data_IF_024787185088
#
_entry.id   IF_024787185088
#
_cell.length_a   1.000
_cell.length_b   1.000
_cell.length_c   1.000
_cell.angle_alpha   90.00
_cell.angle_beta   90.00
_cell.angle_gamma   90.00
#
_symmetry.space_group_name_H-M   'P 1'
#
loop_
_entity.id
_entity.type
_entity.pdbx_description
1 polymer ?
#
# COMPACT_ATOMS: atom_id res chain seq x y z
N UNK A 1 8.34 1.60 41.39
CA UNK A 1 7.92 1.74 39.78
C UNK A 1 6.53 1.91 39.79
N UNK A 2 5.58 0.81 41.15
CA UNK A 2 4.08 0.56 40.72
C UNK A 2 3.76 2.28 41.29
N UNK A 3 4.29 2.81 42.56
CA UNK A 3 3.63 4.16 42.76
C UNK A 3 3.85 4.96 41.51
N UNK A 4 4.91 5.21 41.18
CA UNK A 4 4.98 5.88 39.80
C UNK A 4 4.33 5.61 38.51
N UNK A 5 3.84 4.05 38.36
CA UNK A 5 3.06 3.97 37.00
C UNK A 5 1.29 4.24 37.59
N UNK A 6 1.11 4.43 38.52
CA UNK A 6 -0.17 4.82 39.29
C UNK A 6 -0.44 5.94 39.20
N UNK A 7 0.58 6.54 39.66
CA UNK A 7 0.89 8.32 39.69
C UNK A 7 0.69 8.70 38.09
N UNK A 8 1.35 8.10 37.08
CA UNK A 8 1.45 8.73 35.55
C UNK A 8 0.17 8.60 34.82
N UNK A 9 -0.44 7.13 35.11
CA UNK A 9 -1.61 6.91 34.33
C UNK A 9 -2.73 7.67 35.50
N UNK A 10 -2.69 7.80 36.96
CA UNK A 10 -4.55 9.06 37.24
C UNK A 10 -3.85 10.51 36.27
N UNK A 11 -2.89 11.15 36.37
CA UNK A 11 -2.16 12.51 35.49
C UNK A 11 -2.67 12.32 34.01
N UNK A 12 -2.51 11.22 33.15
CA UNK A 12 -3.09 10.82 32.34
C UNK A 12 -5.05 10.58 31.68
N UNK A 13 -5.82 10.51 32.97
CA UNK A 13 -6.63 10.02 33.13
C UNK A 13 -7.31 11.56 33.63
N UNK A 14 -7.04 12.52 34.54
CA UNK A 14 -7.53 13.90 34.50
C UNK A 14 -7.36 14.03 33.38
N UNK A 15 -6.03 14.68 32.21
CA UNK A 15 -5.78 14.76 31.29
C UNK A 15 -7.10 14.58 30.03
N UNK A 16 -6.78 13.16 30.14
CA UNK A 16 -7.94 12.61 28.89
C UNK A 16 -9.62 13.43 29.33
N UNK A 17 -9.75 13.67 30.72
CA UNK A 17 -11.06 13.70 31.16
C UNK A 17 -11.50 15.44 30.73
N UNK A 18 -10.18 16.39 30.80
CA UNK A 18 -10.33 17.42 30.51
C UNK A 18 -10.70 17.66 29.02
N UNK A 19 -9.65 16.99 28.00
CA UNK A 19 -9.72 17.05 26.59
C UNK A 19 -11.46 16.57 26.16
N UNK A 20 -11.62 15.45 27.04
CA UNK A 20 -13.04 14.71 26.80
C UNK A 20 -14.39 15.69 26.86
N UNK A 21 -13.90 16.96 27.22
CA UNK A 21 -15.20 17.62 27.75
C UNK A 21 -16.61 17.77 26.84
N UNK A 22 -15.85 18.45 25.34
CA UNK A 22 -16.62 18.53 24.39
C UNK A 22 -17.09 17.17 23.39
N UNK A 23 -17.36 15.80 24.21
CA UNK A 23 -18.28 15.00 23.83
C UNK A 23 -19.06 14.29 24.89
N UNK A 24 -19.98 13.63 23.94
CA UNK A 24 -21.36 13.33 24.68
C UNK A 24 -20.88 11.99 24.93
N UNK A 25 -21.85 11.29 26.32
CA UNK A 25 -20.74 10.26 26.78
C UNK A 25 -21.51 9.36 26.30
N UNK A 26 -22.75 9.27 25.23
CA UNK A 26 -23.05 7.80 24.34
C UNK A 26 -22.05 8.03 23.16
N UNK A 27 -21.13 8.91 22.90
CA UNK A 27 -20.56 9.09 21.87
C UNK A 27 -18.85 8.26 22.07
N UNK A 28 -18.31 8.30 23.33
CA UNK A 28 -17.82 7.50 24.25
C UNK A 28 -17.75 6.46 24.54
N UNK A 29 -19.34 5.98 24.55
CA UNK A 29 -19.80 4.49 25.06
C UNK A 29 -19.67 3.92 23.77
N UNK A 30 -20.00 4.92 22.48
CA UNK A 30 -20.03 4.03 21.34
C UNK A 30 -18.84 3.39 20.38
N UNK A 31 -17.62 4.51 20.68
CA UNK A 31 -16.24 3.82 20.66
C UNK A 31 -15.80 2.65 21.35
N UNK A 32 -15.86 2.99 22.69
CA UNK A 32 -15.57 1.47 23.49
C UNK A 32 -15.80 0.60 22.80
N UNK A 33 -17.66 0.67 22.68
CA UNK A 33 -18.27 -0.62 22.13
C UNK A 33 -17.39 -1.39 20.77
N UNK A 34 -17.24 -0.43 20.00
CA UNK A 34 -16.75 -0.36 18.30
C UNK A 34 -15.49 -1.01 18.48
N UNK A 35 -14.49 -0.15 19.62
CA UNK A 35 -13.08 -1.28 19.98
C UNK A 35 -13.15 -2.85 20.77
N UNK A 36 -13.82 -3.17 21.02
CA UNK A 36 -14.17 -4.46 21.48
C UNK A 36 -14.29 -5.25 20.14
N UNK A 37 -15.69 -4.71 19.70
CA UNK A 37 -15.70 -5.76 18.21
C UNK A 37 -14.77 -5.90 17.11
N UNK A 38 -13.71 -4.39 17.04
CA UNK A 38 -12.74 -4.19 16.56
C UNK A 38 -11.48 -5.40 17.01
N UNK A 39 -11.68 -5.26 18.06
CA UNK A 39 -10.34 -6.23 19.16
C UNK A 39 -10.64 -7.70 18.61
N UNK A 40 -12.29 -8.24 18.63
CA UNK A 40 -12.62 -9.82 17.80
C UNK A 40 -12.07 -9.67 16.57
N UNK A 41 -12.45 -8.90 15.62
CA UNK A 41 -12.18 -8.82 14.38
C UNK A 41 -10.31 -8.78 14.18
N UNK A 42 -9.72 -8.46 14.79
CA UNK A 42 -7.95 -8.05 15.33
C UNK A 42 -8.07 -9.80 15.39
N UNK A 43 -8.46 -9.93 16.64
CA UNK A 43 -8.00 -11.56 16.90
C UNK A 43 -8.29 -12.57 15.93
N UNK A 44 -9.81 -12.63 15.59
CA UNK A 44 -10.03 -13.58 14.63
C UNK A 44 -8.47 -14.03 13.29
N UNK A 45 -8.44 -12.12 12.70
CA UNK A 45 -7.87 -12.05 11.13
C UNK A 45 -8.74 -12.95 10.08
N UNK A 46 -8.02 -12.64 9.10
CA UNK A 46 -8.72 -13.07 7.81
C UNK A 46 -7.93 -13.93 6.89
N UNK A 47 -8.70 -15.32 6.75
CA UNK A 47 -7.69 -16.09 6.42
C UNK A 47 -6.95 -16.15 5.10
N UNK A 48 -5.91 -16.32 5.25
CA UNK A 48 -5.30 -16.28 3.47
C UNK A 48 -4.78 -17.22 2.56
N UNK A 49 -5.35 -17.50 1.33
CA UNK A 49 -4.48 -18.65 0.77
C UNK A 49 -3.20 -18.40 0.06
N UNK A 50 -1.82 -18.86 1.01
CA UNK A 50 -1.15 -18.12 0.81
C UNK A 50 -0.19 -18.86 -0.29
N UNK A 51 -1.01 -20.15 -1.13
CA UNK A 51 -0.68 -20.77 -2.01
C UNK A 51 -0.81 -19.98 -3.55
N UNK A 52 -2.09 -19.54 -3.49
CA UNK A 52 -2.83 -18.59 -4.64
C UNK A 52 -1.54 -17.35 -4.58
N UNK A 53 -1.76 -16.75 -3.46
CA UNK A 53 -1.19 -15.18 -2.83
C UNK A 53 0.38 -15.34 -3.20
N UNK A 54 1.16 -16.51 -3.49
CA UNK A 54 2.21 -16.66 -3.69
C UNK A 54 2.51 -17.05 -5.35
N UNK A 55 1.54 -17.89 -5.79
CA UNK A 55 1.06 -17.79 -7.15
C UNK A 55 0.56 -16.73 -7.90
N UNK A 56 0.12 -15.80 -7.85
CA UNK A 56 -0.34 -14.11 -8.27
C UNK A 56 0.89 -13.86 -8.15
N UNK A 57 1.84 -13.80 -6.64
CA UNK A 57 3.03 -12.64 -6.21
C UNK A 57 4.20 -13.25 -7.71
N UNK A 58 4.57 -14.32 -7.84
CA UNK A 58 5.78 -14.60 -8.97
C UNK A 58 4.95 -13.88 -10.01
N UNK A 59 3.45 -14.47 -10.91
CA UNK A 59 3.55 -13.93 -11.95
C UNK A 59 3.67 -12.86 -12.29
N UNK A 60 3.46 -11.75 -11.33
CA UNK A 60 3.71 -10.13 -11.48
C UNK A 60 4.92 -10.03 -11.59
N UNK A 61 5.69 -10.91 -10.36
CA UNK A 61 7.27 -10.56 -10.86
C UNK A 61 7.82 -10.82 -11.97
N UNK A 62 7.47 -11.86 -12.75
CA UNK A 62 7.66 -12.36 -13.75
C UNK A 62 7.18 -11.29 -15.25
N UNK A 63 6.15 -10.71 -14.98
CA UNK A 63 5.72 -10.08 -15.69
C UNK A 63 6.14 -8.75 -15.71
N UNK A 64 6.92 -8.42 -14.33
CA UNK A 64 7.52 -7.00 -13.70
C UNK A 64 8.96 -7.30 -14.37
N UNK A 65 9.99 -8.07 -14.00
CA UNK A 65 11.00 -8.43 -14.74
C UNK A 65 10.92 -8.30 -15.74
N UNK A 66 10.10 -8.82 -17.31
CA UNK A 66 10.01 -8.55 -18.42
C UNK A 66 9.84 -7.36 -19.02
N UNK A 67 9.28 -6.11 -18.40
CA UNK A 67 9.24 -5.15 -18.28
C UNK A 67 10.40 -4.06 -18.12
N UNK A 68 11.34 -4.88 -17.25
CA UNK A 68 12.42 -4.46 -16.41
C UNK A 68 13.65 -4.50 -17.64
N UNK A 69 13.79 -5.39 -18.12
CA UNK A 69 14.30 -6.12 -19.45
C UNK A 69 14.43 -5.12 -20.39
N UNK A 70 12.92 -5.46 -20.93
CA UNK A 70 12.57 -4.13 -21.90
C UNK A 70 12.98 -2.82 -21.57
N UNK A 71 12.74 -2.19 -20.94
CA UNK A 71 13.70 -0.86 -20.84
C UNK A 71 15.40 -0.85 -20.63
N UNK A 72 15.47 -1.63 -20.12
CA UNK A 72 17.14 -1.39 -20.21
C UNK A 72 17.83 -1.81 -21.49
N UNK A 73 17.13 -2.84 -22.42
CA UNK A 73 17.34 -2.31 -23.41
C UNK A 73 16.73 -1.73 -24.44
N UNK A 74 15.88 -1.09 -24.22
CA UNK A 74 14.75 0.26 -25.44
C UNK A 74 15.24 1.37 -24.88
N UNK A 75 16.51 2.38 -23.64
CA UNK A 75 16.62 3.07 -23.34
C UNK A 75 18.03 2.58 -23.04
N UNK A 76 19.25 3.59 -23.41
CA UNK A 76 20.00 3.75 -22.83
C UNK A 76 20.46 4.16 -21.39
N UNK A 77 21.72 3.58 -21.45
CA UNK A 77 22.27 4.37 -19.97
C UNK A 77 22.73 5.52 -20.09
N UNK A 78 21.89 6.71 -18.90
CA UNK A 78 22.10 7.92 -18.76
C UNK A 78 23.74 7.83 -18.00
N UNK A 79 24.59 9.07 -18.66
CA UNK A 79 25.82 9.07 -18.56
C UNK A 79 25.74 10.07 -17.41
N UNK A 80 26.64 9.78 -16.51
CA UNK A 80 26.68 10.99 -15.37
C UNK A 80 28.03 10.96 -14.82
N UNK A 81 28.59 12.25 -15.44
CA UNK A 81 30.11 12.76 -14.88
C UNK A 81 29.91 13.21 -13.38
N UNK A 82 30.51 12.50 -12.73
CA UNK A 82 31.18 12.86 -11.44
C UNK A 82 32.89 13.42 -11.51
N UNK A 83 32.78 13.72 -10.49
CA UNK A 83 34.55 15.02 -10.34
C UNK A 83 35.68 14.23 -10.60
N UNK A 84 35.64 13.04 -10.84
CA UNK A 84 36.88 12.14 -10.82
C UNK A 84 36.83 10.84 -11.62
N UNK A 85 35.23 10.79 -12.30
CA UNK A 85 35.08 9.58 -13.14
C UNK A 85 33.23 9.85 -13.79
N UNK A 86 33.34 9.13 -14.61
CA UNK A 86 32.38 9.11 -15.58
C UNK A 86 31.21 7.57 -15.56
N UNK A 87 30.21 8.06 -14.91
CA UNK A 87 29.59 6.35 -14.52
C UNK A 87 28.20 6.78 -15.83
N UNK A 88 28.59 5.50 -15.97
CA UNK A 88 26.58 4.82 -17.24
C UNK A 88 26.01 4.39 -15.70
N UNK A 89 24.45 5.13 -15.83
CA UNK A 89 23.27 4.19 -15.14
C UNK A 89 22.66 3.31 -15.62
N UNK A 90 22.58 2.02 -16.07
CA UNK A 90 21.10 1.76 -16.68
C UNK A 90 19.83 2.18 -16.17
N UNK A 91 19.03 2.45 -17.43
CA UNK A 91 17.66 2.97 -17.24
C UNK A 91 16.99 2.07 -16.07
N UNK A 92 15.93 2.99 -14.76
CA UNK A 92 15.32 2.29 -14.05
C UNK A 92 13.99 2.19 -14.46
N UNK A 93 13.42 1.66 -14.35
CA UNK A 93 12.03 1.56 -14.94
C UNK A 93 11.21 2.15 -13.63
N UNK A 94 11.40 1.18 -12.30
CA UNK A 94 10.72 1.74 -11.12
C UNK A 94 11.12 3.28 -10.90
N UNK A 95 12.00 3.87 -11.29
CA UNK A 95 12.98 5.51 -11.06
C UNK A 95 11.87 6.33 -12.38
N UNK A 96 11.25 7.12 -11.34
CA UNK A 96 9.73 8.29 -11.49
C UNK A 96 10.76 9.61 -12.60
N UNK A 97 11.38 9.90 -12.21
CA UNK A 97 12.66 10.87 -12.20
C UNK A 97 13.01 10.36 -14.20
N UNK A 98 13.70 8.96 -13.98
CA UNK A 98 13.85 8.64 -15.00
C UNK A 98 12.52 8.96 -16.13
N UNK A 99 11.96 7.83 -15.87
CA UNK A 99 10.49 7.47 -16.49
C UNK A 99 10.32 9.38 -17.31
N UNK A 100 10.18 10.32 -16.09
CA UNK A 100 9.66 11.88 -16.77
C UNK A 100 11.00 12.10 -17.56
N UNK A 101 12.43 11.73 -17.41
CA UNK A 101 13.34 12.24 -18.45
C UNK A 101 13.46 11.71 -19.80
N UNK A 102 13.15 10.22 -19.78
CA UNK A 102 12.88 9.36 -20.97
C UNK A 102 11.28 9.99 -21.93
N UNK A 103 10.32 10.59 -21.24
CA UNK A 103 9.02 10.43 -21.87
C UNK A 103 9.22 12.53 -22.36
N UNK A 104 10.18 13.21 -22.06
CA UNK A 104 10.37 14.17 -22.03
C UNK A 104 11.32 14.05 -23.79
N UNK A 105 12.45 12.88 -23.51
CA UNK A 105 12.91 12.86 -24.87
C UNK A 105 12.18 12.54 -25.87
N UNK A 106 11.53 11.68 -25.60
CA UNK A 106 10.14 11.43 -26.28
C UNK A 106 9.02 12.36 -26.69
N UNK A 107 9.00 13.78 -26.56
CA UNK A 107 8.44 14.95 -26.77
C UNK A 107 7.40 15.02 -25.41
N UNK A 108 7.35 14.44 -24.82
CA UNK A 108 5.83 14.47 -23.91
C UNK A 108 6.39 15.87 -22.84
N UNK A 109 5.52 16.80 -22.58
CA UNK A 109 5.57 17.65 -22.08
C UNK A 109 5.04 17.86 -20.52
N UNK A 110 5.84 17.60 -19.66
CA UNK A 110 4.84 17.68 -18.33
C UNK A 110 3.88 19.01 -17.84
N UNK A 111 3.14 18.88 -16.93
CA UNK A 111 1.94 19.76 -17.17
C UNK A 111 2.01 19.93 -15.45
N UNK A 112 1.81 18.73 -14.70
CA UNK A 112 2.05 18.73 -13.77
C UNK A 112 3.62 18.56 -12.56
N UNK A 113 3.31 19.25 -11.51
CA UNK A 113 5.12 19.10 -10.54
C UNK A 113 4.13 19.12 -9.26
N UNK A 114 5.53 18.48 -8.67
CA UNK A 114 5.35 18.77 -7.01
C UNK A 114 5.74 19.87 -6.61
N UNK A 115 5.67 20.53 -5.35
CA UNK A 115 5.65 21.40 -4.37
C UNK A 115 7.37 21.78 -4.52
N UNK A 116 8.22 20.59 -5.01
CA UNK A 116 9.30 20.81 -4.74
C UNK A 116 10.20 20.94 -6.09
N UNK A 117 8.82 20.99 -7.36
CA UNK A 117 9.62 20.71 -8.69
C UNK A 117 9.69 20.02 -9.37
N UNK A 118 9.34 18.85 -8.48
CA UNK A 118 9.72 17.47 -9.51
C UNK A 118 8.55 17.14 -10.86
N UNK A 119 8.64 16.85 -11.69
CA UNK A 119 7.60 16.02 -12.64
C UNK A 119 6.59 15.08 -11.72
N UNK A 120 5.39 15.19 -11.91
CA UNK A 120 4.72 14.18 -11.41
C UNK A 120 3.96 13.34 -12.69
N UNK A 121 4.68 11.74 -12.09
CA UNK A 121 4.40 10.68 -12.72
C UNK A 121 3.73 9.62 -11.98
N UNK A 122 2.44 9.96 -12.50
CA UNK A 122 1.21 8.47 -11.83
C UNK A 122 0.68 8.10 -12.47
N UNK A 123 0.12 6.89 -12.49
CA UNK A 123 -0.56 6.23 -13.51
C UNK A 123 -1.62 7.34 -14.32
N UNK A 124 -2.68 8.02 -13.80
CA UNK A 124 -3.16 8.96 -14.19
C UNK A 124 -2.48 9.98 -15.52
N UNK A 125 -1.65 10.44 -15.01
CA UNK A 125 -0.44 11.06 -16.46
C UNK A 125 -0.22 10.27 -17.16
N UNK A 126 -0.02 9.06 -16.95
CA UNK A 126 1.09 7.88 -17.93
C UNK A 126 0.01 7.66 -18.77
N UNK A 127 -1.52 7.75 -18.45
CA UNK A 127 -2.69 6.54 -19.17
C UNK A 127 -3.07 8.09 -19.83
N UNK A 128 -2.74 9.58 -19.81
CA UNK A 128 -2.93 10.72 -20.97
C UNK A 128 -2.14 10.74 -22.02
N UNK A 129 -1.30 9.91 -21.73
CA UNK A 129 0.20 9.82 -22.46
C UNK A 129 -0.32 8.98 -24.07
N UNK A 130 -0.40 9.40 -25.19
CA UNK A 130 -0.55 8.49 -26.27
C UNK A 130 0.75 8.26 -26.64
N UNK A 131 1.60 7.16 -26.05
CA UNK A 131 2.81 6.63 -26.12
C UNK A 131 2.70 5.39 -25.80
N UNK A 132 3.35 4.06 -26.60
CA UNK A 132 3.22 2.85 -25.71
C UNK A 132 4.47 3.04 -24.78
N UNK A 133 5.43 3.22 -24.52
CA UNK A 133 6.51 3.66 -23.50
C UNK A 133 5.87 4.02 -22.23
N UNK A 134 4.79 4.78 -22.18
CA UNK A 134 4.17 5.34 -21.52
C UNK A 134 3.07 4.68 -20.67
N UNK A 135 2.59 3.68 -21.55
CA UNK A 135 1.62 2.57 -21.00
C UNK A 135 2.34 1.47 -20.63
N UNK A 136 3.24 0.56 -20.97
CA UNK A 136 5.04 -0.17 -20.00
C UNK A 136 4.87 0.62 -18.43
N UNK A 137 5.16 1.89 -18.93
CA UNK A 137 5.62 2.37 -17.41
C UNK A 137 4.00 2.12 -16.73
N UNK A 138 3.10 2.63 -17.19
CA UNK A 138 2.02 2.44 -16.06
C UNK A 138 1.92 1.17 -15.68
N UNK A 139 2.09 0.81 -16.73
CA UNK A 139 2.07 -1.41 -16.01
C UNK A 139 3.08 -1.77 -15.75
N UNK A 140 4.10 -1.32 -15.63
CA UNK A 140 5.19 -1.67 -14.43
C UNK A 140 4.88 -1.01 -12.72
N UNK A 141 4.73 0.27 -13.13
CA UNK A 141 4.02 0.73 -11.80
C UNK A 141 2.77 0.26 -10.97
N UNK A 142 1.95 -0.25 -11.63
CA UNK A 142 0.57 -0.83 -11.46
C UNK A 142 1.12 -2.59 -10.74
N UNK A 143 1.69 -2.98 -11.25
CA UNK A 143 2.42 -4.29 -10.64
C UNK A 143 3.19 -4.29 -9.81
N UNK A 144 4.13 -3.49 -9.45
CA UNK A 144 5.05 -3.24 -7.86
C UNK A 144 4.35 -2.96 -7.64
N UNK A 145 3.19 -2.00 -7.14
CA UNK A 145 2.03 -1.82 -6.53
C UNK A 145 1.02 -2.94 -5.92
N UNK A 146 0.99 -3.76 -6.96
CA UNK A 146 0.26 -5.38 -6.72
C UNK A 146 1.31 -6.09 -6.06
N UNK A 147 2.45 -6.09 -6.51
CA UNK A 147 3.41 -7.04 -5.58
C UNK A 147 3.64 -6.65 -4.18
N UNK A 148 3.72 -5.26 -4.04
CA UNK A 148 4.03 -4.89 -2.51
C UNK A 148 3.08 -5.16 -1.89
N UNK A 149 1.54 -4.92 -2.38
CA UNK A 149 0.53 -5.31 -1.79
C UNK A 149 0.29 -7.20 -1.16
N UNK A 150 0.77 -8.28 -2.65
CA UNK A 150 0.88 -9.19 -2.25
C UNK A 150 1.53 -9.61 -0.73
N UNK A 151 3.01 -9.27 -1.35
CA UNK A 151 3.97 -9.68 -0.50
C UNK A 151 3.69 -9.25 0.77
N UNK A 152 3.08 -7.95 0.98
CA UNK A 152 2.90 -7.50 2.70
C UNK A 152 1.79 -8.22 3.38
N UNK A 153 0.71 -8.76 2.62
CA UNK A 153 -0.22 -9.67 2.74
C UNK A 153 0.67 -11.39 3.32
N UNK A 154 1.14 -11.60 2.82
CA UNK A 154 2.31 -12.99 2.56
C UNK A 154 3.11 -13.22 3.92
N UNK A 155 4.13 -11.86 4.33
CA UNK A 155 4.94 -11.33 5.01
C UNK A 155 3.86 -11.20 6.73
N UNK A 156 2.49 -11.17 6.73
CA UNK A 156 1.48 -10.56 7.55
C UNK A 156 1.13 -11.71 8.58
N UNK A 157 1.17 -12.92 7.12
CA UNK A 157 0.27 -14.13 7.50
C UNK A 157 1.15 -14.99 8.44
N UNK A 158 0.14 -15.51 9.88
CA UNK A 158 0.56 -16.10 11.12
C UNK A 158 0.64 -17.30 10.38
N UNK A 159 1.97 -17.91 10.57
CA UNK A 159 2.03 -19.43 10.51
C UNK A 159 1.30 -20.41 11.15
N UNK A 160 0.89 -20.21 12.23
CA UNK A 160 -0.15 -20.89 13.08
C UNK A 160 -1.53 -21.13 12.83
N UNK A 161 -2.33 -19.99 12.19
CA UNK A 161 -3.56 -20.05 11.83
C UNK A 161 -3.94 -20.05 10.46
N UNK A 162 -3.09 -19.33 10.03
CA UNK A 162 -2.78 -19.15 8.06
C UNK A 162 -3.90 -17.89 7.85
N UNK A 163 -4.24 -17.05 8.98
CA UNK A 163 -4.76 -15.74 8.95
C UNK A 163 -3.96 -14.41 9.37
N UNK A 164 -4.19 -13.04 8.58
CA UNK A 164 -3.49 -11.89 8.61
C UNK A 164 -4.24 -11.17 9.71
N UNK A 165 -3.74 -10.89 10.79
CA UNK A 165 -4.06 -10.21 12.05
C UNK A 165 -3.85 -8.54 11.25
N UNK A 166 -4.45 -7.94 10.51
CA UNK A 166 -4.56 -6.50 10.23
C UNK A 166 -5.05 -5.52 11.66
N UNK A 167 -4.01 -4.36 12.32
CA UNK A 167 -4.62 -3.97 12.77
C UNK A 167 -5.48 -2.54 12.68
N UNK A 168 -6.87 -2.31 13.16
CA UNK A 168 -7.44 -0.82 12.80
C UNK A 168 -7.96 0.00 14.08
N UNK A 169 -7.45 0.98 13.80
CA UNK A 169 -7.60 2.28 14.74
C UNK A 169 -8.96 3.18 14.35
N UNK A 170 -9.52 3.14 15.47
CA UNK A 170 -11.59 3.33 15.33
C UNK A 170 -11.13 4.89 14.99
N UNK A 171 -10.21 6.27 15.43
CA UNK A 171 -10.31 7.42 15.35
C UNK A 171 -9.18 8.06 14.77
N UNK A 172 -8.21 7.73 13.90
CA UNK A 172 -7.35 7.53 13.15
C UNK A 172 -6.89 8.74 12.83
N UNK A 173 -8.27 9.21 11.61
CA UNK A 173 -8.27 10.42 10.73
C UNK A 173 -9.24 11.13 10.89
N UNK A 174 -8.76 12.18 10.41
CA UNK A 174 -9.19 13.86 10.75
C UNK A 174 -10.61 13.72 10.58
N UNK A 175 -11.26 13.03 9.67
CA UNK A 175 -12.42 12.55 9.29
C UNK A 175 -13.12 11.72 10.29
N UNK A 176 -12.56 11.17 11.04
CA UNK A 176 -13.44 10.87 11.76
C UNK A 176 -13.18 8.91 11.36
N UNK A 177 -12.55 8.50 10.35
CA UNK A 177 -12.92 7.16 9.57
C UNK A 177 -11.87 5.85 10.43
N UNK A 178 -11.81 5.15 10.64
CA UNK A 178 -10.81 4.23 10.82
C UNK A 178 -9.86 4.28 10.14
N UNK A 179 -8.54 3.46 10.24
CA UNK A 179 -7.17 3.66 9.21
C UNK A 179 -6.70 2.20 9.62
N UNK A 180 -6.11 1.68 9.05
CA UNK A 180 -5.35 0.18 8.79
C UNK A 180 -4.43 -0.07 8.62
N UNK A 181 -3.83 -1.01 9.01
CA UNK A 181 -2.42 -1.14 8.98
C UNK A 181 -1.52 -2.47 9.61
N UNK A 182 -0.84 -2.97 9.12
CA UNK A 182 0.02 -3.71 9.52
C UNK A 182 -0.77 -5.52 9.28
N UNK A 183 -1.39 -5.38 7.74
CA UNK A 183 -1.18 -4.72 6.56
C UNK A 183 -2.55 -3.92 6.36
N UNK A 184 -2.41 -2.59 5.69
CA UNK A 184 -3.69 -2.38 5.57
C UNK A 184 -4.96 -2.95 5.13
N UNK A 185 -6.01 -3.93 5.25
CA UNK A 185 -6.51 -4.75 5.08
C UNK A 185 -7.61 -3.73 3.92
N UNK A 186 -8.05 -2.70 4.00
CA UNK A 186 -9.03 -1.66 3.37
C UNK A 186 -8.83 -1.61 2.31
N UNK A 187 -7.44 -1.84 1.56
CA UNK A 187 -6.73 -0.78 0.21
C UNK A 187 -6.69 -1.82 -0.51
N UNK A 188 -7.80 -3.79 -0.50
CA UNK A 188 -7.33 -4.96 -1.54
C UNK A 188 -8.24 -4.09 -2.41
N UNK A 189 -7.90 -4.63 -3.50
CA UNK A 189 -8.12 -3.71 -4.79
C UNK A 189 -9.48 -4.33 -5.14
N UNK A 190 -10.12 -3.27 -5.92
CA UNK A 190 -11.90 -3.32 -6.32
C UNK A 190 -11.97 -4.74 -7.68
N UNK A 191 -12.86 -5.25 -7.18
CA UNK A 191 -12.43 -6.41 -8.77
C UNK A 191 -12.74 -5.84 -9.78
N UNK A 192 -13.04 -4.73 -10.32
CA UNK A 192 -12.95 -4.30 -11.77
C UNK A 192 -11.91 -3.21 -11.43
N UNK A 193 -10.98 -3.49 -10.87
CA UNK A 193 -9.31 -2.93 -11.19
C UNK A 193 -8.41 -4.36 -11.45
N UNK A 194 -7.10 -3.62 -12.41
CA UNK A 194 -6.56 -4.86 -12.75
C UNK A 194 -6.09 -5.87 -11.72
N UNK A 195 -5.91 -6.73 -11.91
CA UNK A 195 -6.19 -7.82 -10.65
C UNK A 195 -6.36 -7.85 -9.45
N UNK A 196 -7.98 -7.20 -9.91
CA UNK A 196 -8.30 -7.24 -8.11
C UNK A 196 -9.26 -8.01 -7.90
N UNK A 197 -9.85 -8.92 -9.06
CA UNK A 197 -10.65 -10.38 -8.78
C UNK A 197 -9.46 -11.42 -7.96
N UNK A 198 -8.63 -11.26 -8.60
CA UNK A 198 -7.32 -12.40 -8.26
C UNK A 198 -6.67 -12.58 -7.05
N UNK A 199 -6.44 -11.14 -6.77
CA UNK A 199 -6.06 -10.25 -5.32
C UNK A 199 -7.07 -10.77 -3.90
N UNK A 200 -8.93 -10.56 -4.59
CA UNK A 200 -9.89 -10.97 -3.54
C UNK A 200 -10.19 -12.95 -3.66
N UNK A 201 -9.36 -13.24 -4.53
CA UNK A 201 -9.41 -15.17 -4.71
C UNK A 201 -8.41 -15.40 -3.99
N UNK A 202 -7.08 -14.65 -3.12
CA UNK A 202 -6.63 -14.78 -2.77
C UNK A 202 -7.19 -15.15 -0.76
N UNK A 203 -8.18 -14.55 -0.62
CA UNK A 203 -8.79 -14.29 0.72
C UNK A 203 -9.84 -15.24 0.59
N UNK A 204 -10.23 -16.32 2.07
CA UNK A 204 -10.73 -17.38 1.67
C UNK A 204 -11.61 -17.43 3.08
N UNK A 205 -12.33 -18.27 3.54
CA UNK A 205 -13.26 -18.49 5.00
C UNK A 205 -12.88 -20.56 5.09
N UNK A 206 -12.39 -20.33 6.35
CA UNK A 206 -12.49 -21.75 6.67
C UNK A 206 -13.16 -22.76 6.60
N UNK A 207 -14.57 -22.66 6.20
CA UNK A 207 -16.11 -23.22 5.76
C UNK A 207 -16.68 -23.07 4.72
N UNK A 208 -15.84 -22.57 3.17
CA UNK A 208 -16.91 -21.60 2.52
C UNK A 208 -18.17 -22.11 1.91
N UNK A 209 -18.48 -23.21 2.56
CA UNK A 209 -20.40 -23.67 2.75
C UNK A 209 -20.98 -22.91 4.00
N UNK A 210 -20.37 -22.01 5.02
CA UNK A 210 -20.76 -21.87 6.46
C UNK A 210 -21.17 -20.26 6.52
N UNK A 211 -20.17 -19.28 5.22
CA UNK A 211 -20.17 -18.00 5.48
C UNK A 211 -20.17 -17.75 3.91
N UNK A 212 -21.83 -17.22 3.54
CA UNK A 212 -21.71 -16.38 2.08
C UNK A 212 -20.76 -14.75 2.40
N UNK A 213 -19.82 -14.40 1.81
CA UNK A 213 -19.21 -13.05 1.93
C UNK A 213 -19.70 -12.23 0.87
#
# INVERSE_FOLDING_TARGET
YCMQDVDITHKLYEHLKKEGKGFSRSSIDLEHQVRVIIDQQERNGFALDVRKAMSLYNTLRDEASALEKWGKIHFDPTRKDLKTKTKYIPFNIGSRQQIADRLQELGWKPKKHTDKGNVIVNEEVLDSINLEEAKKFARYLLLQKRIAQIKSWIESCDDKDGRVHGRVMTLRTVTGRMAHNSPNMAQIPAVRSPYGKECRECWTVDNPYTHSI
#
